data_IF_947498339086
#
_entry.id   IF_947498339086
#
_cell.length_a   1.000
_cell.length_b   1.000
_cell.length_c   1.000
_cell.angle_alpha   90.00
_cell.angle_beta   90.00
_cell.angle_gamma   90.00
#
_symmetry.space_group_name_H-M   'P 1'
#
loop_
_entity.id
_entity.type
_entity.pdbx_description
1 polymer ?
#
# COMPACT_ATOMS: atom_id res chain seq x y z
N UNK A 1 3.38 -21.70 -16.77
CA UNK A 1 2.99 -20.54 -17.23
C UNK A 1 1.92 -19.93 -16.43
N UNK A 2 1.94 -18.53 -16.17
CA UNK A 2 1.02 -18.37 -15.23
C UNK A 2 -0.30 -18.01 -16.01
N UNK A 3 -1.67 -18.01 -14.89
CA UNK A 3 -2.64 -18.03 -15.57
C UNK A 3 -2.83 -16.83 -15.82
N UNK A 4 -3.31 -16.52 -17.25
CA UNK A 4 -3.89 -15.26 -17.57
C UNK A 4 -5.24 -15.07 -17.02
N UNK A 5 -5.39 -14.11 -16.73
CA UNK A 5 -6.98 -13.62 -16.12
C UNK A 5 -7.91 -13.11 -17.35
N UNK A 6 -8.42 -13.04 -17.70
CA UNK A 6 -9.56 -12.41 -18.91
C UNK A 6 -9.73 -10.98 -18.73
N UNK A 7 -9.00 -9.75 -18.96
CA UNK A 7 -9.50 -8.49 -19.28
C UNK A 7 -8.62 -8.03 -18.13
N UNK A 8 -7.26 -8.56 -17.31
CA UNK A 8 -6.29 -8.39 -16.33
C UNK A 8 -5.44 -7.98 -17.32
N UNK A 9 -4.86 -6.57 -17.15
CA UNK A 9 -3.67 -6.55 -18.25
C UNK A 9 -2.28 -6.67 -17.77
N UNK A 10 -1.57 -7.82 -18.35
CA UNK A 10 0.06 -7.96 -18.32
C UNK A 10 0.75 -7.13 -17.40
N UNK A 11 0.54 -5.68 -17.47
CA UNK A 11 1.21 -4.73 -17.24
C UNK A 11 0.28 -3.40 -16.95
N UNK A 12 0.98 -2.26 -15.44
CA UNK A 12 -0.30 -1.01 -16.38
C UNK A 12 1.00 -0.41 -15.96
N UNK A 13 0.94 0.59 -16.73
CA UNK A 13 2.33 1.97 -16.41
C UNK A 13 2.31 2.32 -14.98
N UNK A 14 3.09 3.09 -14.58
CA UNK A 14 3.82 3.67 -13.59
C UNK A 14 2.90 4.74 -12.87
N UNK A 15 2.56 5.83 -14.18
CA UNK A 15 1.22 6.78 -13.86
C UNK A 15 0.13 5.89 -12.79
N UNK A 16 -0.39 4.79 -13.60
CA UNK A 16 -1.78 4.41 -13.36
C UNK A 16 -1.09 3.08 -12.01
N UNK A 17 -0.28 2.66 -12.03
CA UNK A 17 0.29 2.47 -10.42
C UNK A 17 0.28 3.56 -9.29
N UNK A 18 1.03 4.77 -9.36
CA UNK A 18 0.50 5.61 -8.19
C UNK A 18 -0.91 6.26 -8.32
N UNK A 19 -1.86 6.34 -9.02
CA UNK A 19 -2.70 6.55 -9.20
C UNK A 19 -4.21 5.51 -8.05
N UNK A 20 -3.43 4.17 -8.12
CA UNK A 20 -4.59 3.25 -7.00
C UNK A 20 -4.13 3.90 -6.16
N UNK A 21 -2.86 4.18 -5.51
CA UNK A 21 -2.16 4.31 -3.88
C UNK A 21 -3.08 5.70 -3.53
N UNK A 22 -3.29 6.81 -4.64
CA UNK A 22 -4.00 7.80 -4.81
C UNK A 22 -5.36 7.60 -3.88
N UNK A 23 -5.99 6.69 -5.04
CA UNK A 23 -7.38 6.39 -4.58
C UNK A 23 -7.75 6.01 -3.39
N UNK A 24 -6.99 5.15 -2.80
CA UNK A 24 -7.01 4.46 -1.50
C UNK A 24 -6.43 5.64 -0.39
N UNK A 25 -6.28 7.17 -0.84
CA UNK A 25 -5.93 8.25 -0.11
C UNK A 25 -4.67 7.76 0.95
N UNK A 26 -3.61 7.40 -0.15
CA UNK A 26 -2.31 6.55 0.79
C UNK A 26 -1.44 7.13 -0.27
N UNK A 27 -0.27 7.81 0.04
CA UNK A 27 0.91 8.29 -0.30
C UNK A 27 2.43 6.88 -0.81
N UNK A 28 2.09 6.78 -2.53
CA UNK A 28 3.34 5.67 -2.45
C UNK A 28 4.51 6.00 -2.48
N UNK A 29 4.94 7.07 -1.72
CA UNK A 29 6.33 7.09 -1.23
C UNK A 29 6.70 6.18 -0.36
N UNK A 30 5.30 6.03 0.89
CA UNK A 30 5.30 6.23 2.16
C UNK A 30 4.76 4.61 1.74
N UNK A 31 4.81 4.01 1.20
CA UNK A 31 3.91 2.97 1.05
C UNK A 31 4.81 1.78 0.45
N UNK A 32 4.88 0.61 1.36
CA UNK A 32 5.84 -1.01 1.00
C UNK A 32 4.97 -1.76 -0.12
N UNK A 33 3.86 -1.73 0.37
CA UNK A 33 2.80 -3.08 0.12
C UNK A 33 1.26 -2.56 0.22
N UNK A 34 0.87 -2.70 -0.70
CA UNK A 34 -1.41 -2.47 -0.61
C UNK A 34 -1.25 -3.95 -1.09
N UNK A 35 -2.49 -4.52 -0.18
CA UNK A 35 -3.40 -5.96 -0.38
C UNK A 35 -4.80 -5.79 -0.58
N UNK A 36 -5.39 -6.00 -1.36
CA UNK A 36 -6.88 -5.64 -1.25
C UNK A 36 -7.49 -7.21 -1.48
N UNK A 37 -8.01 -7.13 0.06
CA UNK A 37 -8.82 -8.48 0.71
C UNK A 37 -10.20 -8.13 0.52
N UNK A 38 -11.36 -9.38 0.77
CA UNK A 38 -12.79 -9.20 0.55
C UNK A 38 -13.13 -8.19 1.79
N UNK A 39 -12.69 -8.23 2.92
CA UNK A 39 -12.79 -7.23 4.31
C UNK A 39 -12.10 -5.76 4.41
N UNK A 40 -11.25 -5.68 3.41
CA UNK A 40 -10.59 -4.43 3.33
C UNK A 40 -9.57 -3.67 2.56
N UNK A 41 -9.22 -3.10 2.59
CA UNK A 41 -7.66 -2.72 2.19
C UNK A 41 -6.64 -2.86 3.34
N UNK A 42 -5.11 -3.40 3.40
CA UNK A 42 -4.33 -3.56 4.40
C UNK A 42 -3.10 -2.45 3.29
N UNK A 43 -2.52 -1.86 4.10
CA UNK A 43 -1.66 -1.21 3.42
C UNK A 43 -0.13 -1.02 4.69
N UNK A 44 0.56 -1.40 3.96
CA UNK A 44 2.10 -1.36 4.67
C UNK A 44 2.80 -0.04 4.42
N UNK A 45 3.37 0.79 5.63
CA UNK A 45 3.64 1.71 5.35
C UNK A 45 4.72 2.27 6.36
N UNK A 46 5.65 3.13 5.88
CA UNK A 46 6.94 3.24 7.09
C UNK A 46 6.58 4.00 7.91
N UNK A 47 7.03 3.87 9.35
CA UNK A 47 6.55 4.40 10.15
C UNK A 47 7.29 5.87 10.28
N UNK A 48 6.58 7.23 10.65
CA UNK A 48 7.39 8.24 10.29
C UNK A 48 7.83 9.18 12.16
N UNK A 49 8.53 9.52 12.43
CA UNK A 49 8.71 10.59 13.58
C UNK A 49 7.28 11.64 13.12
N UNK A 50 7.55 12.53 14.46
CA UNK A 50 7.11 14.38 14.58
C UNK A 50 7.32 14.57 13.13
N UNK A 51 8.78 14.64 12.79
CA UNK A 51 9.32 15.88 11.10
C UNK A 51 9.03 14.96 10.34
N UNK A 52 8.09 13.85 10.05
CA UNK A 52 7.65 12.75 8.34
C UNK A 52 9.04 11.97 8.04
N UNK A 53 9.63 11.92 8.94
CA UNK A 53 11.30 11.28 8.52
C UNK A 53 11.06 9.63 8.98
N UNK A 54 11.74 8.73 7.69
CA UNK A 54 11.08 6.96 8.46
C UNK A 54 11.98 6.76 9.71
N UNK A 55 11.03 6.15 10.29
CA UNK A 55 12.30 5.74 11.62
C UNK A 55 12.92 4.02 11.74
N UNK A 56 14.13 4.19 11.98
CA UNK A 56 14.86 2.66 11.93
C UNK A 56 14.48 1.85 13.14
N UNK A 57 14.22 0.33 13.09
CA UNK A 57 14.25 -0.52 14.28
C UNK A 57 15.00 0.26 15.02
N UNK A 58 14.63 -0.79 16.52
CA UNK A 58 15.29 -0.54 17.43
C UNK A 58 16.74 -1.33 17.65
N UNK A 59 16.67 -2.51 17.06
CA UNK A 59 17.75 -2.92 16.18
C UNK A 59 18.79 -2.87 15.55
N UNK A 60 18.44 -1.42 14.88
CA UNK A 60 18.60 -0.96 13.31
C UNK A 60 19.12 -1.70 12.19
N UNK A 61 18.30 -2.81 12.07
CA UNK A 61 18.36 -3.98 10.78
C UNK A 61 16.98 -3.02 9.91
N UNK A 62 16.64 -2.16 10.03
CA UNK A 62 15.88 -1.66 8.91
C UNK A 62 14.68 -0.41 8.98
N UNK A 63 14.07 -0.22 8.55
CA UNK A 63 12.76 1.08 8.92
C UNK A 63 11.74 0.24 9.09
N UNK A 64 11.50 0.72 10.87
CA UNK A 64 9.70 0.06 11.03
C UNK A 64 8.63 0.54 10.14
N UNK A 65 7.77 -0.19 10.12
CA UNK A 65 6.41 -0.67 9.14
C UNK A 65 5.22 -0.35 10.32
N UNK A 66 4.36 -0.19 10.00
CA UNK A 66 2.69 -0.11 10.36
C UNK A 66 2.12 -0.23 9.36
N UNK A 67 0.76 -1.82 9.68
CA UNK A 67 -0.13 -1.86 8.09
C UNK A 67 -1.05 -1.48 9.25
N UNK A 68 -1.73 -0.77 8.21
CA UNK A 68 -2.91 0.46 8.18
C UNK A 68 -4.84 -0.79 7.49
N UNK A 69 -5.04 -0.75 8.34
CA UNK A 69 -6.21 -1.64 7.98
C UNK A 69 -7.40 -0.42 7.59
N UNK A 70 -7.93 -0.46 6.41
CA UNK A 70 -9.21 0.50 5.74
C UNK A 70 -10.24 -0.55 5.08
N UNK A 71 -11.19 -0.26 6.13
CA UNK A 71 -12.66 -1.39 5.92
C UNK A 71 -13.32 -0.93 4.79
N UNK A 72 -13.63 -1.64 4.13
CA UNK A 72 -14.88 -1.71 2.76
C UNK A 72 -16.38 -1.03 3.29
N UNK A 73 -17.15 -0.03 2.89
CA UNK A 73 -18.12 -0.13 3.42
C UNK A 73 -19.23 0.36 1.79
N UNK A 74 -20.17 -0.03 2.21
CA UNK A 74 -21.35 -0.28 1.37
C UNK A 74 -21.86 1.38 1.92
N UNK A 75 -22.36 2.24 0.69
CA UNK A 75 -22.80 3.36 0.68
C UNK A 75 -24.56 2.97 0.81
N UNK A 76 -25.10 3.49 2.06
CA UNK A 76 -26.28 2.97 2.44
C UNK A 76 -27.25 4.09 2.03
#
# INVERSE_FOLDING_TARGET
MSKVIEGVPESITRAAYIKLFESIGIDPRQTLEISLKADGVYATVFALNEESIRTIDNAGNGFNKHIIYIPVKDEV
#
